data_IF_151144262527
#
_entry.id   IF_151144262527
#
_cell.length_a   1.000
_cell.length_b   1.000
_cell.length_c   1.000
_cell.angle_alpha   90.00
_cell.angle_beta   90.00
_cell.angle_gamma   90.00
#
_symmetry.space_group_name_H-M   'P 1'
#
loop_
_entity.id
_entity.type
_entity.pdbx_description
1 polymer ?
#
# COMPACT_ATOMS: atom_id res chain seq x y z
N UNK A 1 4.14 -49.94 -8.53
CA UNK A 1 5.14 -49.12 -9.11
C UNK A 1 3.91 -47.94 -9.60
N UNK A 2 4.16 -46.89 -9.03
CA UNK A 2 3.42 -45.60 -9.13
C UNK A 2 4.35 -44.13 -10.03
N UNK A 3 4.29 -44.06 -11.27
CA UNK A 3 5.30 -43.51 -11.85
C UNK A 3 4.75 -41.85 -11.34
N UNK A 4 5.58 -41.10 -10.77
CA UNK A 4 6.05 -40.10 -10.48
C UNK A 4 6.07 -39.33 -11.56
N UNK A 5 4.89 -38.23 -11.88
CA UNK A 5 5.20 -37.39 -12.86
C UNK A 5 5.69 -36.22 -12.84
N UNK A 6 7.40 -35.93 -13.03
CA UNK A 6 7.89 -34.82 -13.17
C UNK A 6 6.98 -33.59 -13.35
N UNK A 7 6.84 -32.28 -12.50
CA UNK A 7 6.17 -30.90 -12.57
C UNK A 7 7.01 -30.25 -13.58
N UNK A 8 6.49 -30.29 -14.94
CA UNK A 8 6.94 -29.49 -15.67
C UNK A 8 7.06 -28.21 -15.23
N UNK A 9 8.22 -27.51 -15.42
CA UNK A 9 8.95 -26.11 -14.58
C UNK A 9 9.22 -25.31 -16.24
N UNK A 10 8.50 -25.82 -16.81
CA UNK A 10 8.58 -24.82 -18.09
C UNK A 10 7.15 -24.10 -18.36
N UNK A 11 6.31 -23.70 -17.05
CA UNK A 11 5.32 -22.44 -17.23
C UNK A 11 6.19 -21.68 -16.32
N UNK A 12 6.51 -20.60 -16.39
CA UNK A 12 7.46 -19.81 -15.85
C UNK A 12 6.98 -19.37 -17.17
N UNK A 13 5.71 -18.14 -17.26
CA UNK A 13 4.69 -17.20 -17.98
C UNK A 13 6.11 -16.04 -18.28
N UNK A 14 5.59 -15.80 -19.50
CA UNK A 14 6.33 -14.75 -20.26
C UNK A 14 6.42 -13.66 -18.81
N UNK A 15 7.28 -12.84 -18.86
CA UNK A 15 7.32 -11.17 -17.82
C UNK A 15 6.52 -10.72 -18.26
N UNK A 16 5.15 -10.65 -17.14
CA UNK A 16 4.21 -9.81 -17.78
C UNK A 16 4.80 -8.15 -17.74
N UNK A 17 4.27 -7.33 -18.43
CA UNK A 17 5.10 -6.38 -18.97
C UNK A 17 4.89 -5.38 -17.83
N UNK A 18 6.22 -5.02 -17.37
CA UNK A 18 6.24 -4.52 -15.93
C UNK A 18 5.25 -3.29 -15.94
N UNK A 19 4.82 -3.35 -14.87
CA UNK A 19 4.04 -2.31 -14.52
C UNK A 19 4.90 -1.03 -14.72
N UNK A 20 4.58 0.09 -15.06
CA UNK A 20 5.15 1.07 -15.25
C UNK A 20 4.88 2.33 -14.84
N UNK A 21 5.06 3.33 -13.91
CA UNK A 21 4.68 4.79 -13.82
C UNK A 21 4.47 5.53 -15.51
N UNK A 22 3.71 6.13 -15.68
CA UNK A 22 3.15 7.16 -17.06
C UNK A 22 3.26 8.33 -16.49
N UNK A 23 2.57 8.58 -15.60
CA UNK A 23 2.82 10.49 -15.28
C UNK A 23 2.66 10.03 -13.78
N UNK A 24 3.61 11.41 -13.08
CA UNK A 24 2.87 12.19 -11.80
C UNK A 24 1.88 12.25 -11.65
N UNK A 25 1.32 12.86 -10.66
CA UNK A 25 -0.41 13.38 -10.48
C UNK A 25 0.10 14.47 -9.65
N UNK A 26 0.54 13.30 -7.99
CA UNK A 26 0.82 14.59 -6.95
C UNK A 26 1.59 14.24 -5.95
N UNK A 27 2.11 14.64 -4.81
CA UNK A 27 2.66 14.05 -3.71
C UNK A 27 1.44 13.51 -2.87
N UNK A 28 1.98 12.62 -1.91
CA UNK A 28 1.18 12.37 -0.86
C UNK A 28 1.69 12.94 1.07
N UNK A 29 0.79 12.80 1.44
CA UNK A 29 1.22 13.14 2.97
C UNK A 29 1.87 12.01 3.25
N UNK A 30 2.46 11.53 4.44
CA UNK A 30 2.95 10.98 5.96
C UNK A 30 4.48 11.00 5.43
N UNK A 31 4.91 10.08 6.35
CA UNK A 31 6.31 9.97 6.58
C UNK A 31 7.36 9.56 5.56
N UNK A 32 6.55 8.38 4.97
CA UNK A 32 7.44 7.88 3.45
C UNK A 32 7.61 8.56 2.27
N UNK A 33 6.72 9.85 2.19
CA UNK A 33 6.87 10.72 0.71
C UNK A 33 6.33 10.12 0.19
N UNK A 34 5.37 9.51 0.28
CA UNK A 34 4.77 8.51 -1.02
C UNK A 34 3.81 9.40 -2.39
N UNK A 35 4.57 9.22 -3.67
CA UNK A 35 4.05 9.61 -4.33
C UNK A 35 2.62 9.13 -5.02
N UNK A 36 1.22 9.91 -5.93
CA UNK A 36 0.43 9.32 -6.68
C UNK A 36 1.09 9.12 -8.08
N UNK A 37 1.14 8.04 -8.40
CA UNK A 37 1.59 8.35 -9.70
C UNK A 37 0.12 7.39 -10.59
N UNK A 38 0.37 7.41 -12.19
CA UNK A 38 -0.73 6.78 -13.21
C UNK A 38 0.21 5.77 -13.80
N UNK A 39 -0.39 4.45 -14.19
CA UNK A 39 0.15 3.45 -14.73
C UNK A 39 0.49 2.87 -15.78
N UNK A 40 1.15 1.93 -16.65
CA UNK A 40 0.50 1.46 -17.90
C UNK A 40 -0.53 1.20 -18.24
N UNK A 41 -0.98 0.43 -17.13
CA UNK A 41 -2.49 -0.27 -16.92
C UNK A 41 -4.07 0.70 -17.09
N UNK A 42 -3.31 1.84 -16.67
CA UNK A 42 -4.56 3.04 -16.35
C UNK A 42 -4.95 3.30 -15.46
N UNK A 43 -4.32 2.29 -14.27
CA UNK A 43 -4.94 2.42 -12.61
C UNK A 43 -3.68 3.88 -12.32
N UNK A 44 -4.32 4.58 -11.09
CA UNK A 44 -3.38 4.89 -10.13
C UNK A 44 -2.98 4.22 -8.87
N UNK A 45 -1.50 4.26 -8.47
CA UNK A 45 -0.55 3.73 -7.78
C UNK A 45 -0.16 4.74 -6.60
N UNK A 46 -0.15 4.79 -5.20
CA UNK A 46 0.84 5.39 -4.05
C UNK A 46 2.05 4.21 -3.54
N UNK A 47 3.18 5.34 -4.22
CA UNK A 47 4.13 4.90 -4.75
C UNK A 47 5.25 5.50 -3.82
N UNK A 48 5.69 4.29 -2.96
CA UNK A 48 6.69 4.59 -1.84
C UNK A 48 7.75 4.24 -2.53
N UNK A 49 8.60 5.30 -2.75
CA UNK A 49 10.26 5.02 -2.93
C UNK A 49 11.16 4.24 -2.45
N UNK A 50 12.07 3.27 -2.93
CA UNK A 50 12.70 2.56 -2.22
C UNK A 50 14.38 3.70 -1.10
N UNK A 51 14.13 4.98 -1.69
CA UNK A 51 15.07 6.48 -1.10
C UNK A 51 14.01 6.64 0.16
N UNK A 52 12.76 6.35 0.27
CA UNK A 52 11.95 6.95 1.60
C UNK A 52 12.38 7.07 2.84
N UNK A 53 11.99 8.03 3.28
CA UNK A 53 12.92 8.77 4.75
C UNK A 53 12.75 7.39 5.72
N UNK A 54 11.62 6.54 5.67
CA UNK A 54 11.24 5.83 6.71
C UNK A 54 12.72 4.31 6.79
N UNK A 55 12.96 3.87 5.73
CA UNK A 55 13.73 2.84 5.54
C UNK A 55 13.32 1.45 4.83
N UNK A 56 13.67 1.29 3.84
CA UNK A 56 13.61 -0.14 3.15
C UNK A 56 13.00 -1.35 3.42
N UNK A 57 13.21 -1.47 4.76
CA UNK A 57 12.87 -2.27 5.14
C UNK A 57 11.18 -2.07 5.62
N UNK A 58 10.50 -0.67 5.66
CA UNK A 58 8.98 -0.58 6.15
C UNK A 58 8.41 -1.31 4.67
N UNK A 59 9.39 -0.74 3.17
CA UNK A 59 8.72 -1.20 2.26
C UNK A 59 8.49 -2.92 2.28
N UNK A 60 9.25 -3.44 2.61
CA UNK A 60 9.26 -4.82 2.52
C UNK A 60 8.22 -5.21 3.36
N UNK A 61 8.18 -4.75 4.46
CA UNK A 61 6.88 -5.05 5.15
C UNK A 61 5.41 -4.49 4.92
N UNK A 62 5.25 -3.57 4.27
CA UNK A 62 4.31 -3.56 3.24
C UNK A 62 4.27 -4.08 2.77
N UNK A 63 5.10 -4.43 1.52
CA UNK A 63 4.53 -5.72 0.38
C UNK A 63 4.26 -6.76 0.96
N UNK A 64 5.16 -7.44 1.80
CA UNK A 64 4.42 -8.88 2.47
C UNK A 64 3.02 -8.70 3.18
N UNK A 65 2.82 -7.91 4.23
CA UNK A 65 1.77 -7.66 5.06
C UNK A 65 0.74 -7.34 3.71
N UNK A 66 0.60 -6.82 3.18
CA UNK A 66 -0.48 -6.46 2.30
C UNK A 66 -0.50 -7.58 1.37
N UNK A 67 -0.01 -8.57 1.00
CA UNK A 67 0.17 -9.69 0.18
C UNK A 67 -0.46 -10.54 1.26
N UNK A 68 0.20 -10.64 1.91
CA UNK A 68 -0.70 -11.65 3.18
C UNK A 68 -2.30 -11.17 3.36
N UNK A 69 -2.12 -9.99 3.74
CA UNK A 69 -3.85 -9.71 3.80
C UNK A 69 -4.79 -9.47 2.77
N UNK A 70 -3.89 -9.67 1.52
CA UNK A 70 -4.85 -9.64 0.27
C UNK A 70 -5.00 -11.33 0.16
N UNK A 71 -4.59 -12.59 0.46
CA UNK A 71 -4.30 -13.47 0.44
C UNK A 71 -5.39 -13.62 1.09
N UNK A 72 -5.88 -13.30 2.63
CA UNK A 72 -6.58 -13.78 3.58
C UNK A 72 -7.90 -12.77 3.33
N UNK A 73 -8.17 -12.46 1.79
CA UNK A 73 -9.48 -11.57 1.64
C UNK A 73 -9.69 -10.64 2.65
N UNK A 74 -8.62 -9.74 3.11
CA UNK A 74 -8.97 -8.82 4.17
C UNK A 74 -9.15 -7.59 2.79
N UNK A 75 -9.69 -6.27 3.58
CA UNK A 75 -10.10 -5.26 2.86
C UNK A 75 -8.93 -4.55 2.49
N UNK A 76 -7.81 -4.34 1.41
CA UNK A 76 -6.62 -4.03 1.23
C UNK A 76 -6.56 -3.22 0.00
N UNK A 77 -5.91 -2.72 -0.06
CA UNK A 77 -5.56 -2.26 -1.57
C UNK A 77 -4.53 -3.39 -2.77
N UNK A 78 -4.86 -3.45 -3.97
CA UNK A 78 -3.63 -4.47 -4.48
C UNK A 78 -2.00 -3.46 -4.12
N UNK A 79 -1.22 -4.72 -3.57
CA UNK A 79 0.38 -4.29 -3.99
C UNK A 79 0.88 -4.76 -5.17
N UNK A 80 1.51 -3.74 -5.96
CA UNK A 80 2.62 -3.93 -6.76
C UNK A 80 3.79 -3.36 -6.70
N UNK A 81 4.85 -4.00 -7.87
CA UNK A 81 6.08 -3.46 -7.96
C UNK A 81 5.85 -2.78 -9.10
N UNK A 82 6.04 -1.35 -8.97
CA UNK A 82 6.26 -0.24 -9.99
C UNK A 82 7.42 0.17 -10.34
N UNK A 83 7.67 -0.50 -12.20
CA UNK A 83 8.92 0.45 -12.41
C UNK A 83 8.62 1.95 -12.59
N UNK A 84 9.80 3.10 -12.05
CA UNK A 84 9.58 4.61 -12.41
C UNK A 84 11.01 4.82 -13.05
N UNK A 85 10.92 5.55 -14.30
CA UNK A 85 11.98 5.75 -14.91
C UNK A 85 12.80 6.56 -14.99
N UNK A 86 13.93 7.11 -15.19
CA UNK A 86 14.49 8.59 -15.07
C UNK A 86 14.32 10.01 -15.44
N UNK A 87 14.02 9.57 -17.10
CA UNK A 87 12.85 10.12 -17.76
C UNK A 87 12.20 11.08 -17.00
N UNK A 88 11.34 9.83 -16.45
CA UNK A 88 9.64 10.66 -15.77
C UNK A 88 10.38 11.45 -14.05
N UNK A 89 11.29 11.04 -13.34
CA UNK A 89 12.05 11.85 -12.61
C UNK A 89 12.64 13.30 -12.72
N UNK A 90 13.09 12.94 -13.96
CA UNK A 90 13.72 14.55 -14.73
C UNK A 90 12.81 15.26 -15.02
N UNK A 91 11.98 15.05 -15.85
CA UNK A 91 10.03 15.86 -15.81
C UNK A 91 9.71 16.49 -15.66
N UNK A 92 10.17 15.75 -13.76
CA UNK A 92 8.90 16.29 -12.54
C UNK A 92 9.55 16.43 -11.31
N UNK A 93 9.73 17.98 -11.58
CA UNK A 93 10.61 18.12 -10.49
C UNK A 93 10.23 18.02 -9.01
N UNK A 94 8.86 17.50 -9.03
CA UNK A 94 8.11 17.73 -7.40
C UNK A 94 8.60 15.77 -7.14
N UNK A 95 8.73 14.96 -7.95
CA UNK A 95 9.44 13.71 -7.62
C UNK A 95 10.75 13.38 -6.68
N UNK A 96 10.71 13.60 -5.37
CA UNK A 96 11.59 14.03 -4.64
C UNK A 96 11.59 13.65 -2.96
N UNK A 97 12.01 13.73 -2.38
CA UNK A 97 12.10 13.41 -1.20
C UNK A 97 13.22 14.35 -0.15
N UNK A 98 12.56 14.49 0.79
CA UNK A 98 13.15 15.86 1.62
C UNK A 98 13.67 15.49 3.52
N UNK A 99 14.68 15.16 3.63
CA UNK A 99 14.50 15.04 4.86
C UNK A 99 15.79 16.14 5.23
N UNK A 100 15.52 16.34 6.80
CA UNK A 100 15.99 17.73 7.00
C UNK A 100 16.51 18.69 6.89
N UNK A 101 15.54 19.63 5.48
CA UNK A 101 16.00 20.11 4.76
C UNK A 101 16.52 20.36 3.23
N UNK A 102 17.21 19.13 2.99
CA UNK A 102 17.74 18.29 2.33
C UNK A 102 17.09 17.71 1.35
N UNK A 103 16.79 18.28 -0.11
CA UNK A 103 16.40 17.56 -1.31
C UNK A 103 16.64 16.70 -1.93
N UNK A 104 16.28 15.99 -2.14
CA UNK A 104 17.04 14.48 -3.33
C UNK A 104 15.98 14.10 -4.47
N UNK A 105 16.06 14.07 -5.67
CA UNK A 105 15.25 13.35 -5.98
C UNK A 105 14.85 12.03 -6.14
N UNK A 106 13.42 11.76 -6.34
CA UNK A 106 13.10 10.09 -5.99
C UNK A 106 13.93 9.41 -6.88
N UNK A 107 14.78 8.17 -6.04
CA UNK A 107 15.56 7.82 -7.20
C UNK A 107 14.47 6.56 -8.41
N UNK A 108 15.25 6.51 -9.70
CA UNK A 108 14.65 5.66 -10.53
C UNK A 108 14.88 4.05 -10.12
N UNK A 109 13.97 3.34 -10.51
CA UNK A 109 13.82 1.78 -10.50
C UNK A 109 12.11 1.10 -10.13
N UNK A 110 13.01 -0.25 -9.37
CA UNK A 110 11.45 -0.58 -8.77
C UNK A 110 11.27 -0.12 -7.42
N UNK A 111 9.90 0.47 -7.65
CA UNK A 111 9.17 0.87 -6.09
C UNK A 111 8.22 -0.14 -5.77
N UNK A 112 7.38 0.66 -4.60
CA UNK A 112 6.22 -0.44 -4.09
C UNK A 112 5.27 0.18 -4.59
N UNK A 113 4.10 0.16 -5.35
CA UNK A 113 2.97 0.74 -5.52
C UNK A 113 1.57 0.27 -4.91
N UNK A 114 0.69 0.66 -3.87
CA UNK A 114 -0.37 0.34 -3.05
C UNK A 114 -1.32 0.90 -4.04
N UNK A 115 -2.37 0.29 -5.22
CA UNK A 115 -3.15 0.38 -6.16
C UNK A 115 -4.08 1.74 -5.38
N UNK A 116 -4.66 2.74 -5.34
CA UNK A 116 -5.40 3.24 -4.64
C UNK A 116 -6.96 3.18 -4.97
N UNK A 117 -7.38 3.46 -3.68
CA UNK A 117 -8.48 2.57 -3.39
C UNK A 117 -9.99 3.22 -3.87
N UNK A 118 -9.80 4.50 -4.30
CA UNK A 118 -10.99 4.86 -5.10
C UNK A 118 -11.01 4.87 -6.09
N UNK A 119 -12.70 4.92 -6.94
CA UNK A 119 -12.55 5.54 -8.35
C UNK A 119 -12.42 7.14 -8.55
N UNK A 120 -11.61 7.57 -9.25
CA UNK A 120 -11.61 9.53 -9.06
C UNK A 120 -12.76 10.34 -9.46
N UNK A 121 -13.86 9.47 -10.10
CA UNK A 121 -14.47 10.36 -10.56
C UNK A 121 -15.61 9.97 -10.11
N UNK A 122 -15.73 8.48 -9.23
CA UNK A 122 -17.01 7.87 -9.07
C UNK A 122 -17.26 8.25 -7.36
N UNK A 123 -15.79 8.19 -6.48
CA UNK A 123 -15.55 8.13 -5.09
C UNK A 123 -15.48 8.92 -4.61
N UNK A 124 -15.62 9.62 -3.20
CA UNK A 124 -15.30 10.40 -2.27
C UNK A 124 -14.53 9.73 -1.43
N UNK A 125 -13.26 10.29 -0.89
CA UNK A 125 -12.63 9.91 0.11
C UNK A 125 -12.20 10.18 1.19
N UNK A 126 -12.37 9.68 2.45
CA UNK A 126 -12.31 10.48 3.52
C UNK A 126 -10.92 9.86 4.44
N UNK A 127 -9.96 10.60 5.35
CA UNK A 127 -9.12 9.52 6.20
C UNK A 127 -9.68 9.41 7.09
N UNK A 128 -11.01 9.89 7.48
CA UNK A 128 -11.53 10.15 9.06
C UNK A 128 -13.04 10.16 9.18
N UNK A 129 -13.78 8.99 10.04
CA UNK A 129 -15.11 9.18 9.95
C UNK A 129 -15.12 9.00 11.32
N UNK A 130 -16.57 10.01 11.69
CA UNK A 130 -17.18 10.29 13.29
C UNK A 130 -17.74 9.38 13.15
N UNK A 131 -17.51 8.94 14.62
CA UNK A 131 -18.13 7.59 15.30
C UNK A 131 -19.97 7.61 14.73
N UNK A 132 -20.35 9.08 14.58
CA UNK A 132 -21.79 8.97 14.50
C UNK A 132 -22.06 8.00 13.18
N UNK A 133 -21.10 7.62 12.11
CA UNK A 133 -21.15 7.46 10.62
C UNK A 133 -20.86 5.48 10.97
N UNK A 134 -20.15 5.81 11.94
CA UNK A 134 -19.76 3.78 12.00
C UNK A 134 -20.70 3.20 11.22
N UNK A 135 -21.98 3.73 11.89
CA UNK A 135 -23.21 2.72 11.47
C UNK A 135 -23.37 2.38 9.71
N UNK A 136 -22.69 3.15 9.17
CA UNK A 136 -23.13 3.12 7.80
C UNK A 136 -21.56 2.72 6.52
N UNK A 137 -20.68 2.40 7.67
CA UNK A 137 -19.61 1.22 7.09
C UNK A 137 -19.72 0.29 6.76
N UNK A 138 -20.26 -0.31 5.58
CA UNK A 138 -20.17 -1.47 4.90
C UNK A 138 -19.85 -3.05 5.42
N UNK A 139 -18.51 -2.85 5.68
CA UNK A 139 -17.59 -3.81 6.00
C UNK A 139 -17.03 -3.65 7.44
N UNK A 140 -18.06 -3.55 8.27
CA UNK A 140 -17.36 -3.45 10.01
C UNK A 140 -16.98 -4.61 10.52
N UNK A 141 -17.25 -5.50 10.10
CA UNK A 141 -16.72 -6.92 10.57
C UNK A 141 -15.50 -6.74 10.43
N UNK A 142 -14.83 -6.31 9.04
CA UNK A 142 -12.90 -6.24 9.08
C UNK A 142 -12.36 -5.93 9.87
N UNK A 143 -12.90 -4.71 10.77
CA UNK A 143 -12.08 -4.24 11.82
C UNK A 143 -11.67 -5.30 12.80
N UNK A 144 -12.27 -6.25 13.43
CA UNK A 144 -11.79 -7.27 14.07
C UNK A 144 -10.83 -8.64 13.40
N UNK A 145 -11.00 -8.25 12.05
CA UNK A 145 -10.15 -9.40 11.45
C UNK A 145 -9.21 -8.52 11.26
N UNK A 146 -8.59 -7.23 10.72
CA UNK A 146 -7.38 -6.60 10.72
C UNK A 146 -7.08 -6.54 12.39
N UNK A 147 -7.64 -6.22 13.47
CA UNK A 147 -6.83 -6.44 14.78
C UNK A 147 -6.02 -7.46 15.02
N UNK A 148 -7.00 -8.81 14.46
CA UNK A 148 -5.94 -9.67 15.07
C UNK A 148 -5.24 -10.03 13.55
N UNK A 149 -5.12 -9.44 12.54
CA UNK A 149 -3.80 -9.44 11.50
C UNK A 149 -3.01 -8.66 12.25
N UNK A 150 -2.87 -7.38 12.56
CA UNK A 150 -2.11 -6.38 13.33
C UNK A 150 -1.37 -7.41 14.52
N UNK A 151 -2.07 -7.49 15.34
CA UNK A 151 -1.34 -8.47 16.16
C UNK A 151 -0.55 -10.26 15.76
N UNK A 152 -1.03 -10.02 14.87
CA UNK A 152 -0.40 -11.38 14.25
C UNK A 152 1.11 -10.72 13.64
N UNK A 153 0.51 -10.08 12.76
CA UNK A 153 1.81 -9.56 12.31
C UNK A 153 2.77 -8.41 13.10
N UNK A 154 2.27 -8.15 14.39
CA UNK A 154 2.95 -7.39 15.39
C UNK A 154 3.04 -6.29 14.55
N UNK A 155 2.37 -5.40 14.50
CA UNK A 155 2.14 -4.09 13.40
C UNK A 155 2.34 -3.21 14.60
N UNK A 156 3.78 -2.80 14.79
CA UNK A 156 3.78 -1.24 16.02
C UNK A 156 3.04 0.20 15.68
N UNK A 157 2.45 -0.02 14.70
CA UNK A 157 1.71 1.89 14.45
C UNK A 157 0.10 1.38 14.71
N UNK A 158 -0.51 3.17 14.55
CA UNK A 158 -2.03 2.87 14.64
C UNK A 158 -2.14 2.74 13.53
N UNK A 159 -3.46 1.32 13.58
CA UNK A 159 -4.26 1.44 12.12
C UNK A 159 -4.82 2.36 11.36
N UNK A 160 -4.39 2.63 10.38
CA UNK A 160 -4.77 3.72 8.61
C UNK A 160 -6.02 2.61 8.47
N UNK A 161 -7.16 3.77 7.61
CA UNK A 161 -8.08 3.05 7.12
C UNK A 161 -8.45 4.60 6.06
N UNK A 162 -8.35 3.81 4.96
CA UNK A 162 -9.29 4.83 4.42
C UNK A 162 -10.94 4.38 4.29
N UNK A 163 -11.71 5.45 3.73
CA UNK A 163 -13.41 5.39 3.60
C UNK A 163 -13.59 5.53 2.43
N UNK A 164 -14.10 5.00 1.38
CA UNK A 164 -14.58 5.39 0.41
C UNK A 164 -16.13 5.19 0.24
N UNK A 165 -16.85 6.29 -0.47
CA UNK A 165 -18.07 6.75 -0.43
C UNK A 165 -18.63 7.22 -2.51
N UNK A 166 -19.42 6.05 -2.74
CA UNK A 166 -19.93 6.48 -4.02
C UNK A 166 -20.42 7.63 -3.64
N UNK A 167 -20.44 8.42 -5.11
CA UNK A 167 -21.53 9.44 -5.52
C UNK A 167 -22.67 9.04 -5.27
N UNK A 168 -23.64 10.53 -4.16
CA UNK A 168 -24.94 10.10 -3.88
C UNK A 168 -25.33 8.68 -3.25
N UNK A 169 -24.52 7.65 -2.95
CA UNK A 169 -24.42 6.92 -1.82
C UNK A 169 -24.49 7.71 -0.52
N UNK A 170 -24.51 6.71 0.96
CA UNK A 170 -24.47 6.74 1.84
C UNK A 170 -23.70 5.94 2.88
N UNK A 171 -23.45 5.20 2.21
CA UNK A 171 -22.85 4.04 2.73
C UNK A 171 -21.02 4.09 2.34
N UNK A 172 -20.30 3.48 3.07
CA UNK A 172 -18.85 3.63 2.78
C UNK A 172 -18.33 2.39 3.57
N UNK A 173 -17.15 1.97 2.66
CA UNK A 173 -16.50 0.85 2.30
C UNK A 173 -15.37 1.55 2.86
N UNK A 174 -14.56 0.82 4.25
CA UNK A 174 -13.38 0.50 4.28
C UNK A 174 -12.35 -0.21 3.78
N UNK A 175 -11.29 0.46 3.69
CA UNK A 175 -10.12 -0.20 3.03
C UNK A 175 -8.76 0.14 3.83
N UNK A 176 -8.27 -0.39 4.36
CA UNK A 176 -7.34 -0.56 5.34
C UNK A 176 -5.87 -0.51 4.69
N UNK A 177 -4.65 0.49 5.04
CA UNK A 177 -3.65 0.91 4.39
C UNK A 177 -2.54 0.58 5.28
N UNK A 178 -1.42 1.05 4.75
CA UNK A 178 -0.05 1.39 5.59
C UNK A 178 0.25 0.05 6.42
N UNK A 179 0.87 -0.66 6.16
CA UNK A 179 1.50 -1.70 7.18
C UNK A 179 2.98 -1.59 6.76
N UNK A 180 3.52 -0.98 6.75
CA UNK A 180 5.07 -0.58 6.51
C UNK A 180 5.40 -0.93 7.97
N UNK A 181 4.19 -0.62 9.22
CA UNK A 181 5.31 -0.81 10.49
C UNK A 181 4.93 -2.23 11.20
N UNK A 182 4.36 -3.10 10.39
CA UNK A 182 4.20 -4.73 10.52
C UNK A 182 5.43 -5.28 10.90
N UNK A 183 5.99 -6.24 11.82
CA UNK A 183 6.98 -6.60 11.90
C UNK A 183 7.97 -5.74 12.86
N UNK A 184 7.72 -5.09 13.65
CA UNK A 184 7.84 -4.07 14.55
C UNK A 184 8.68 -3.14 13.40
N UNK A 185 7.87 -2.65 12.18
CA UNK A 185 8.67 -1.64 11.12
C UNK A 185 9.81 -2.05 10.72
N UNK A 186 11.22 -1.01 10.82
CA UNK A 186 12.25 -1.88 10.60
C UNK A 186 13.01 -2.35 11.28
N UNK A 187 13.09 -2.46 12.38
CA UNK A 187 13.36 -3.41 13.55
C UNK A 187 13.37 -5.08 13.45
N UNK A 188 12.33 -5.49 12.57
CA UNK A 188 12.13 -6.19 12.33
C UNK A 188 12.24 -7.76 13.43
N UNK A 189 11.47 -7.36 14.25
CA UNK A 189 11.07 -8.27 15.65
C UNK A 189 9.44 -8.10 15.99
N UNK A 190 9.35 -8.72 17.09
CA UNK A 190 8.27 -9.07 18.08
C UNK A 190 7.86 -8.42 19.54
N UNK A 191 7.85 -7.33 19.72
CA UNK A 191 7.74 -7.34 21.17
C UNK A 191 6.59 -7.29 21.53
N UNK A 192 6.35 -7.67 22.84
CA UNK A 192 5.15 -7.28 23.18
C UNK A 192 4.28 -6.33 23.95
N UNK A 193 3.80 -5.44 22.72
CA UNK A 193 3.31 -4.49 23.12
C UNK A 193 1.56 -4.48 22.89
N UNK A 194 0.79 -4.70 23.91
CA UNK A 194 -0.76 -4.78 24.03
C UNK A 194 -1.86 -3.86 23.61
N UNK A 195 -1.09 -2.70 23.10
CA UNK A 195 -1.77 -1.51 23.02
C UNK A 195 -1.24 -0.98 21.30
N UNK A 196 -0.56 -1.99 20.48
CA UNK A 196 -0.60 -1.26 19.11
C UNK A 196 -0.89 -2.20 18.04
N UNK A 197 -0.96 -1.54 16.94
CA UNK A 197 -2.18 -2.18 15.88
C UNK A 197 -3.63 -2.00 16.66
N UNK A 198 -4.20 -1.26 17.48
CA UNK A 198 -5.63 -0.97 17.84
C UNK A 198 -5.64 0.76 17.25
N UNK A 199 -7.13 0.83 16.53
CA UNK A 199 -7.75 1.98 16.32
C UNK A 199 -8.52 3.01 17.86
#
# INVERSE_FOLDING_TARGET
>A
MAAHGVLNLSTWKQPHPVLAAVQHIRTMRGGSQAHLLAASDGNLYITKFQNNPQHVRILASEFLATRLAHALHLPVPKVEVIMVSDCLIEENPSLRIEIAGKITPCSSGLHLGLRYAADLWQDRIFDYLSEARFGSILNKEDFWRILAFDKWLGNCDSRQVVFTRRSGGQEYKATFIDYGYCFNGAEWTFPDLPLHGVF
#
